data_IF_401341551869
#
_entry.id   IF_401341551869
#
_cell.length_a   1.000
_cell.length_b   1.000
_cell.length_c   1.000
_cell.angle_alpha   90.00
_cell.angle_beta   90.00
_cell.angle_gamma   90.00
#
_symmetry.space_group_name_H-M   'P 1'
#
loop_
_entity.id
_entity.type
_entity.pdbx_description
1 polymer ?
#
# COMPACT_ATOMS: atom_id res chain seq x y z
N UNK A 1 24.54 -4.84 7.53
CA UNK A 1 24.67 -4.01 6.39
C UNK A 1 26.45 -3.25 5.61
N UNK A 2 26.81 -2.26 6.99
CA UNK A 2 27.47 -1.77 7.28
C UNK A 2 28.92 -2.57 6.93
N UNK A 3 28.80 -3.48 7.34
CA UNK A 3 30.34 -4.88 7.17
C UNK A 3 30.43 -5.33 5.74
N UNK A 4 29.07 -5.29 4.24
CA UNK A 4 29.81 -5.44 3.52
C UNK A 4 29.70 -4.29 2.37
N UNK A 5 29.79 -3.33 2.60
CA UNK A 5 29.96 -2.34 2.07
C UNK A 5 30.73 -0.93 2.24
N UNK A 6 31.95 -0.32 1.21
CA UNK A 6 32.94 0.28 1.46
C UNK A 6 32.63 1.11 2.61
N UNK A 7 33.72 2.05 3.56
CA UNK A 7 33.62 2.50 4.35
C UNK A 7 33.21 3.82 3.87
N UNK A 8 33.38 4.24 2.98
CA UNK A 8 32.40 5.46 2.18
C UNK A 8 31.03 5.05 2.10
N UNK A 9 30.20 4.14 2.38
CA UNK A 9 29.08 3.68 1.72
C UNK A 9 28.07 3.71 2.95
N UNK A 10 29.03 3.63 4.03
CA UNK A 10 28.24 3.51 5.89
C UNK A 10 27.37 4.52 5.88
N UNK A 11 27.37 5.58 5.70
CA UNK A 11 26.11 6.71 5.68
C UNK A 11 25.23 6.63 5.04
N UNK A 12 25.37 5.64 3.68
CA UNK A 12 24.28 5.61 3.09
C UNK A 12 23.46 4.28 3.16
N UNK A 13 24.17 3.17 4.39
CA UNK A 13 23.02 2.04 4.79
C UNK A 13 22.55 2.00 5.90
N UNK A 14 23.50 2.90 6.49
CA UNK A 14 23.26 3.08 8.28
C UNK A 14 21.73 3.32 9.07
N UNK A 15 21.51 2.41 9.19
CA UNK A 15 19.82 2.74 9.65
C UNK A 15 18.48 2.86 8.79
N UNK A 16 19.10 2.50 7.32
CA UNK A 16 18.18 1.92 5.79
C UNK A 16 18.28 0.87 5.30
N UNK A 17 18.58 -0.10 5.86
CA UNK A 17 19.02 -1.42 5.10
C UNK A 17 19.09 -2.55 6.56
N UNK A 18 18.35 -3.40 5.45
CA UNK A 18 18.27 -5.10 6.29
C UNK A 18 18.70 -6.59 5.84
N UNK A 19 19.42 -6.75 6.46
CA UNK A 19 20.23 -8.49 6.05
C UNK A 19 18.86 -9.11 5.89
N UNK A 20 18.79 -9.89 4.73
CA UNK A 20 17.66 -10.17 4.19
C UNK A 20 18.12 -12.25 3.63
N UNK A 21 17.07 -12.80 3.81
CA UNK A 21 17.31 -14.24 2.94
C UNK A 21 16.84 -13.97 1.43
N UNK A 22 17.73 -14.11 0.37
CA UNK A 22 17.33 -14.29 -0.81
C UNK A 22 16.06 -15.61 -0.96
N UNK A 23 14.99 -14.84 -1.15
CA UNK A 23 13.60 -16.37 -1.72
C UNK A 23 13.81 -16.07 -3.77
N UNK A 24 13.15 -16.66 -4.15
CA UNK A 24 13.01 -16.95 -5.00
C UNK A 24 10.60 -16.05 -5.19
N UNK A 25 10.87 -15.15 -5.78
CA UNK A 25 9.94 -14.11 -5.39
C UNK A 25 8.16 -14.48 -6.20
N UNK A 26 7.00 -14.77 -5.74
CA UNK A 26 6.07 -14.91 -6.47
C UNK A 26 5.78 -13.66 -7.23
N UNK A 27 4.88 -13.64 -8.17
CA UNK A 27 4.71 -12.14 -8.88
C UNK A 27 3.49 -12.02 -8.88
N UNK A 28 2.74 -11.95 -7.71
CA UNK A 28 1.29 -11.38 -7.49
C UNK A 28 1.60 -10.32 -6.50
N UNK A 29 1.11 -9.33 -5.84
CA UNK A 29 1.10 -8.05 -5.20
C UNK A 29 -0.30 -8.99 -4.05
N UNK A 30 -0.28 -8.94 -3.07
CA UNK A 30 -0.75 -9.46 -2.19
C UNK A 30 -1.51 -8.36 -1.35
N UNK A 31 -2.60 -7.39 -2.18
CA UNK A 31 -3.15 -6.65 -1.60
C UNK A 31 -4.58 -6.58 -0.72
N UNK A 32 -4.88 -6.13 0.60
CA UNK A 32 -5.48 -6.87 1.23
C UNK A 32 -6.52 -5.53 1.80
N UNK A 33 -7.53 -4.91 1.85
CA UNK A 33 -8.52 -4.32 2.08
C UNK A 33 -8.85 -4.13 3.07
N UNK A 34 -9.58 -3.40 4.15
CA UNK A 34 -10.89 -3.50 5.06
C UNK A 34 -11.50 -1.55 4.78
N UNK A 35 -10.77 -0.92 3.77
CA UNK A 35 -11.31 0.18 3.49
C UNK A 35 -11.77 0.05 1.69
N UNK A 36 -12.95 0.63 1.02
CA UNK A 36 -12.49 1.41 -0.08
C UNK A 36 -12.30 2.82 -0.50
N UNK A 37 -11.10 2.55 -1.53
CA UNK A 37 -10.59 3.09 -1.35
C UNK A 37 -9.76 3.29 -2.99
N UNK A 38 -9.13 4.22 -3.97
CA UNK A 38 -8.09 4.11 -4.60
C UNK A 38 -9.19 3.48 -6.00
N UNK A 39 -7.95 2.22 -6.34
CA UNK A 39 -8.91 1.45 -7.61
C UNK A 39 -9.87 0.45 -7.04
N UNK A 40 -10.13 0.15 -5.42
CA UNK A 40 -10.98 -0.33 -5.42
C UNK A 40 -12.28 -0.38 -5.35
N UNK A 41 -12.58 1.50 -5.06
CA UNK A 41 -13.38 2.14 -5.04
C UNK A 41 -13.68 2.50 -6.46
N UNK A 42 -13.50 2.56 -7.55
CA UNK A 42 -13.62 2.75 -8.83
C UNK A 42 -14.53 1.58 -9.23
N UNK A 43 -13.49 0.44 -9.04
CA UNK A 43 -13.65 -0.73 -9.48
C UNK A 43 -15.59 -0.85 -9.49
N UNK A 44 -15.22 -0.95 -7.58
CA UNK A 44 -16.88 -1.08 -7.01
C UNK A 44 -18.04 0.56 -8.00
N UNK A 45 -17.59 1.30 -8.01
CA UNK A 45 -18.46 2.12 -8.87
C UNK A 45 -19.14 1.33 -10.05
N UNK A 46 -18.48 0.53 -11.14
CA UNK A 46 -18.23 0.32 -12.23
C UNK A 46 -19.27 -0.98 -12.29
N UNK A 47 -18.70 -1.91 -11.50
CA UNK A 47 -19.26 -3.21 -11.33
C UNK A 47 -20.22 -3.87 -9.62
N UNK A 48 -19.90 -3.24 -8.70
CA UNK A 48 -19.92 -3.34 -7.32
C UNK A 48 -19.17 -4.50 -6.76
N UNK A 49 -18.31 -4.97 -7.39
CA UNK A 49 -17.32 -5.52 -7.01
C UNK A 49 -15.91 -4.89 -6.81
N UNK A 50 -14.78 -5.96 -6.16
CA UNK A 50 -13.42 -5.85 -6.57
C UNK A 50 -12.63 -7.05 -6.17
N UNK A 51 -12.02 -6.71 -7.61
CA UNK A 51 -10.98 -8.22 -8.07
C UNK A 51 -12.19 -9.04 -7.82
N UNK A 52 -13.17 -9.68 -8.52
CA UNK A 52 -14.59 -10.24 -8.81
C UNK A 52 -15.21 -10.22 -7.47
N UNK A 53 -14.68 -10.13 -6.10
CA UNK A 53 -15.73 -10.14 -4.79
C UNK A 53 -16.43 -9.12 -4.72
N UNK A 54 -17.62 -9.63 -4.79
CA UNK A 54 -19.21 -8.87 -4.52
C UNK A 54 -18.84 -8.20 -2.94
N UNK A 55 -19.48 -6.78 -3.26
CA UNK A 55 -19.59 -5.95 -2.17
C UNK A 55 -21.07 -5.37 -1.70
N UNK A 56 -21.29 -5.49 -0.91
CA UNK A 56 -22.67 -4.86 -0.49
C UNK A 56 -23.42 -3.47 -1.10
N UNK A 57 -24.23 -2.95 -1.38
CA UNK A 57 -24.87 -1.78 -2.05
C UNK A 57 -24.84 -0.42 -1.16
N UNK A 58 -24.68 0.39 -1.07
CA UNK A 58 -24.39 1.76 -0.50
C UNK A 58 -23.05 2.33 0.10
N UNK A 59 -22.35 1.34 -0.13
CA UNK A 59 -20.89 2.14 -0.08
C UNK A 59 -20.45 3.04 -0.60
N UNK A 60 -19.67 4.06 -0.17
CA UNK A 60 -18.97 5.45 -0.49
C UNK A 60 -17.23 5.11 -0.21
N UNK A 61 -16.97 6.13 -1.15
CA UNK A 61 -15.40 5.93 -0.80
C UNK A 61 -15.50 6.50 0.80
N UNK A 62 -13.92 5.64 0.88
CA UNK A 62 -13.81 5.19 2.50
C UNK A 62 -14.26 4.52 3.32
N UNK A 63 -15.71 3.97 2.65
CA UNK A 63 -16.36 2.72 3.27
C UNK A 63 -15.63 1.64 4.10
N UNK A 64 -15.51 1.52 5.38
CA UNK A 64 -15.43 -0.06 5.84
C UNK A 64 -16.15 -0.94 5.28
N UNK A 65 -15.39 -1.88 5.17
CA UNK A 65 -16.22 -3.11 4.51
C UNK A 65 -16.71 -3.92 5.42
N UNK A 66 -17.33 -5.00 5.57
CA UNK A 66 -17.92 -5.96 6.31
C UNK A 66 -16.71 -6.82 7.01
N UNK A 67 -16.01 -7.18 5.81
CA UNK A 67 -14.97 -7.81 6.14
C UNK A 67 -13.59 -7.57 5.37
N UNK A 68 -12.05 -7.74 5.70
CA UNK A 68 -11.56 -7.09 4.85
C UNK A 68 -11.83 -8.52 3.56
N UNK A 69 -11.04 -7.74 2.59
CA UNK A 69 -11.03 -8.45 1.31
C UNK A 69 -9.50 -8.73 0.85
N UNK A 70 -9.36 -9.85 0.16
CA UNK A 70 -8.07 -9.95 -0.58
C UNK A 70 -8.32 -9.72 -2.22
N UNK A 71 -7.71 -8.90 -2.68
CA UNK A 71 -7.43 -8.31 -3.73
C UNK A 71 -6.33 -8.03 -4.78
N UNK A 72 -6.05 -9.63 -5.23
CA UNK A 72 -4.43 -9.76 -6.09
C UNK A 72 -4.26 -8.95 -7.19
N UNK A 73 -2.94 -8.44 -7.53
CA UNK A 73 -2.47 -7.65 -8.53
C UNK A 73 -1.46 -8.26 -9.41
N UNK A 74 -1.70 -8.45 -10.15
CA UNK A 74 -0.26 -9.07 -11.44
C UNK A 74 0.71 -7.99 -11.68
N UNK A 75 1.93 -8.19 -10.86
CA UNK A 75 3.24 -7.48 -11.17
C UNK A 75 3.37 -7.23 -12.42
N UNK A 76 3.37 -5.64 -13.02
CA UNK A 76 3.25 -5.44 -14.30
C UNK A 76 5.01 -5.50 -15.20
N UNK A 77 5.25 -5.28 -15.92
CA UNK A 77 6.61 -4.80 -16.62
C UNK A 77 7.21 -3.56 -16.34
N UNK A 78 8.37 -3.70 -15.91
CA UNK A 78 8.71 -2.37 -15.41
C UNK A 78 8.73 -1.29 -16.28
N UNK A 79 7.47 -0.47 -15.58
CA UNK A 79 7.36 0.79 -16.36
C UNK A 79 5.78 1.10 -16.68
N UNK A 80 4.83 -0.28 -16.45
CA UNK A 80 3.81 -0.52 -16.62
C UNK A 80 2.91 -0.59 -14.93
N UNK A 81 1.76 -0.28 -14.80
CA UNK A 81 1.03 -0.01 -13.70
C UNK A 81 0.51 -1.42 -13.49
N UNK A 82 0.58 -2.33 -12.23
CA UNK A 82 0.24 -3.46 -11.92
C UNK A 82 -1.44 -3.38 -12.11
N UNK A 83 -1.62 -4.71 -12.71
CA UNK A 83 -3.13 -5.06 -12.91
C UNK A 83 -4.03 -5.34 -11.64
N UNK A 84 -5.37 -5.14 -11.13
CA UNK A 84 -5.84 -6.14 -10.14
C UNK A 84 -6.40 -6.94 -11.04
N UNK A 85 -6.39 -8.48 -10.44
CA UNK A 85 -6.64 -10.09 -11.14
C UNK A 85 -7.65 -10.41 -10.01
N UNK A 86 -8.52 -11.80 -10.36
CA UNK A 86 -9.71 -12.07 -9.89
C UNK A 86 -8.42 -12.96 -8.98
N UNK A 87 -9.02 -13.43 -7.92
CA UNK A 87 -8.66 -14.76 -7.06
C UNK A 87 -8.38 -16.07 -8.37
N UNK A 88 -9.24 -16.15 -9.09
CA UNK A 88 -9.42 -17.22 -10.07
C UNK A 88 -8.03 -17.28 -10.84
N UNK A 89 -8.01 -16.29 -10.86
CA UNK A 89 -6.92 -15.77 -12.15
C UNK A 89 -5.56 -15.86 -11.49
N UNK A 90 -5.33 -15.37 -10.23
CA UNK A 90 -4.35 -15.53 -9.30
C UNK A 90 -3.93 -17.50 -9.31
N UNK A 91 -5.01 -18.08 -8.75
CA UNK A 91 -4.71 -19.14 -8.69
C UNK A 91 -3.94 -20.02 -10.18
N UNK A 92 -4.42 -19.30 -11.48
CA UNK A 92 -3.98 -20.23 -12.38
C UNK A 92 -2.08 -19.89 -12.85
N UNK A 93 -2.19 -18.76 -11.65
CA UNK A 93 -0.79 -18.52 -11.95
C UNK A 93 0.14 -19.38 -10.91
N UNK A 94 -0.32 -19.34 -9.94
CA UNK A 94 0.51 -20.05 -8.69
C UNK A 94 0.10 -21.30 -7.99
N UNK A 95 -0.85 -21.56 -8.38
CA UNK A 95 -1.32 -22.63 -8.15
C UNK A 95 -2.70 -22.29 -6.74
N UNK A 96 -4.08 -23.69 -6.61
CA UNK A 96 -4.87 -23.24 -5.42
C UNK A 96 -3.68 -23.34 -3.71
N UNK A 97 -3.02 -24.27 -3.67
CA UNK A 97 -2.82 -24.07 -2.39
C UNK A 97 -1.93 -23.60 -2.32
N UNK A 98 -1.12 -22.77 -2.77
CA UNK A 98 -0.28 -21.54 -2.43
C UNK A 98 -1.19 -19.54 -2.47
N UNK A 99 -2.15 -19.58 -3.21
CA UNK A 99 -2.81 -18.76 -3.93
C UNK A 99 -4.07 -18.71 -2.40
N UNK A 100 -4.61 -20.34 -1.55
CA UNK A 100 -4.82 -19.95 -0.46
C UNK A 100 -3.94 -19.34 1.28
N UNK A 101 -3.03 -20.32 0.59
CA UNK A 101 -2.06 -19.67 1.74
C UNK A 101 -1.66 -18.22 1.91
N UNK A 102 -0.98 -17.64 0.77
CA UNK A 102 -1.10 -16.19 0.48
C UNK A 102 -1.79 -15.40 0.81
N UNK A 103 -3.23 -15.78 0.85
CA UNK A 103 -4.71 -15.22 0.56
C UNK A 103 -4.85 -14.63 2.59
N UNK A 104 -5.25 -16.28 2.63
CA UNK A 104 -5.31 -16.33 4.39
C UNK A 104 -4.27 -15.59 5.35
N UNK A 105 -3.00 -15.89 4.89
CA UNK A 105 -2.04 -15.46 5.71
C UNK A 105 -2.04 -13.76 5.62
N UNK A 106 -2.12 -13.40 4.17
CA UNK A 106 -2.56 -11.59 4.27
C UNK A 106 -3.30 -11.05 4.63
N UNK A 107 -4.77 -12.20 4.76
CA UNK A 107 -5.34 -11.30 5.58
C UNK A 107 -5.23 -11.69 7.30
N UNK A 108 -5.08 -12.53 7.47
CA UNK A 108 -4.51 -12.62 8.94
C UNK A 108 -3.77 -11.63 9.54
N UNK A 109 -2.54 -11.13 8.41
CA UNK A 109 -1.50 -10.03 8.77
C UNK A 109 -2.17 -9.09 8.88
N UNK A 110 -2.86 -8.61 7.83
CA UNK A 110 -3.72 -7.26 7.89
C UNK A 110 -4.57 -7.23 9.10
N UNK A 111 -5.96 -8.16 9.47
CA UNK A 111 -6.32 -7.55 10.52
C UNK A 111 -5.71 -8.23 11.96
N UNK A 112 -4.44 -8.50 12.07
CA UNK A 112 -3.72 -8.02 13.52
C UNK A 112 -3.30 -6.78 13.46
N UNK A 113 -2.27 -6.38 12.22
CA UNK A 113 -1.82 -4.66 12.26
C UNK A 113 -3.13 -3.60 12.30
N UNK A 114 -4.21 -4.34 11.29
CA UNK A 114 -5.69 -3.40 11.58
C UNK A 114 -5.59 -3.05 12.93
N UNK A 115 -6.14 -4.06 13.52
CA UNK A 115 -6.34 -3.76 15.10
C UNK A 115 -5.44 -3.28 15.95
N UNK A 116 -4.05 -3.45 15.49
CA UNK A 116 -2.85 -2.68 16.41
C UNK A 116 -2.84 -1.43 15.87
N UNK A 117 -3.26 -0.68 14.96
CA UNK A 117 -2.83 0.28 14.80
C UNK A 117 -4.22 1.35 14.87
N UNK A 118 -5.54 0.26 15.05
CA UNK A 118 -6.71 1.17 15.99
C UNK A 118 -6.57 1.70 17.09
N UNK A 119 -5.58 0.68 18.10
CA UNK A 119 -5.60 1.24 19.21
C UNK A 119 -4.37 2.47 19.37
N UNK A 120 -3.86 2.87 18.54
CA UNK A 120 -3.19 3.86 18.05
C UNK A 120 -3.83 5.31 17.56
N UNK A 121 -4.91 4.87 17.30
CA UNK A 121 -5.56 5.88 16.24
C UNK A 121 -5.41 6.04 15.19
N UNK A 122 -4.96 5.13 14.57
CA UNK A 122 -4.66 5.22 12.84
C UNK A 122 -5.54 4.15 12.37
N UNK A 123 -5.97 4.23 11.21
CA UNK A 123 -6.83 3.07 10.41
C UNK A 123 -5.60 2.89 9.33
N UNK A 124 -5.45 2.02 9.33
CA UNK A 124 -4.86 0.81 7.81
C UNK A 124 -6.01 0.65 7.15
N UNK A 125 -6.08 1.83 5.53
CA UNK A 125 -7.49 1.46 4.70
C UNK A 125 -6.94 -0.12 3.97
N UNK A 126 -5.55 0.20 3.74
CA UNK A 126 -5.70 -1.01 2.72
C UNK A 126 -3.88 -1.25 2.60
N UNK A 127 -3.29 -2.15 2.71
CA UNK A 127 -2.05 -2.72 2.61
C UNK A 127 -1.57 -3.88 1.28
N UNK A 128 -0.44 -3.85 0.79
CA UNK A 128 0.36 -4.27 -0.26
C UNK A 128 1.38 -5.64 0.46
N UNK A 129 1.60 -6.63 0.61
CA UNK A 129 2.38 -7.75 0.94
C UNK A 129 3.09 -8.07 -0.65
N UNK A 130 4.65 -8.68 -0.55
CA UNK A 130 4.87 -9.40 -1.62
C UNK A 130 5.46 -10.51 -0.61
N UNK A 131 5.23 -11.72 -1.58
CA UNK A 131 5.79 -13.55 -0.86
C UNK A 131 7.01 -13.70 -1.89
N UNK A 132 7.91 -14.78 -1.10
CA UNK A 132 8.26 -15.56 -1.92
C UNK A 132 8.50 -16.69 -1.11
N UNK A 133 8.99 -17.62 -2.14
CA UNK A 133 9.70 -18.79 -1.92
C UNK A 133 10.84 -19.31 -1.73
N UNK A 134 10.99 -20.31 -0.37
CA UNK A 134 12.92 -19.97 0.04
C UNK A 134 13.13 -21.57 -0.71
N UNK A 135 14.09 -22.02 -0.65
CA UNK A 135 14.50 -23.14 -1.09
C UNK A 135 14.20 -24.73 -0.66
N UNK A 136 12.90 -24.60 0.58
CA UNK A 136 12.30 -25.95 0.56
C UNK A 136 10.68 -25.39 0.03
N UNK A 137 10.46 -24.27 -0.69
CA UNK A 137 9.50 -24.32 -1.39
C UNK A 137 8.53 -23.73 -0.02
N UNK A 138 9.37 -23.21 0.83
CA UNK A 138 8.38 -22.36 2.10
C UNK A 138 8.08 -21.08 1.65
N UNK A 139 6.28 -20.97 1.81
CA UNK A 139 5.94 -19.59 1.57
C UNK A 139 6.81 -18.32 2.99
N UNK A 140 7.32 -17.40 2.43
CA UNK A 140 8.01 -16.21 3.53
C UNK A 140 7.50 -15.33 3.10
N UNK A 141 7.06 -14.30 3.89
CA UNK A 141 7.08 -12.51 3.75
C UNK A 141 8.05 -11.55 3.51
N UNK A 142 7.95 -11.07 2.25
CA UNK A 142 9.61 -10.19 2.14
C UNK A 142 8.86 -8.63 1.44
N UNK A 143 9.92 -8.15 1.14
CA UNK A 143 9.29 -6.85 0.57
C UNK A 143 8.88 -5.45 2.34
N UNK A 144 9.12 -4.77 1.87
CA UNK A 144 8.68 -3.76 3.05
C UNK A 144 6.88 -3.78 3.44
N UNK A 145 6.57 -4.11 4.49
CA UNK A 145 5.68 -4.78 5.11
C UNK A 145 4.80 -3.58 5.87
N UNK A 146 3.69 -3.06 5.66
CA UNK A 146 2.99 -2.24 6.58
C UNK A 146 3.70 -0.80 6.88
N UNK A 147 4.34 -0.41 5.48
CA UNK A 147 4.79 1.33 5.58
C UNK A 147 3.70 1.78 5.10
N UNK A 148 3.75 3.11 5.30
CA UNK A 148 3.10 4.32 4.55
C UNK A 148 3.45 4.66 2.98
N UNK A 149 4.33 3.53 2.25
CA UNK A 149 4.67 3.02 0.84
C UNK A 149 3.70 2.55 0.40
N UNK A 150 4.04 0.91 1.35
CA UNK A 150 3.07 -0.17 1.13
C UNK A 150 1.37 -0.17 1.36
N UNK A 151 1.17 0.94 2.55
CA UNK A 151 -0.15 0.57 2.91
C UNK A 151 -0.96 2.11 2.82
N UNK A 152 -2.23 2.29 2.97
CA UNK A 152 -2.81 3.86 3.48
C UNK A 152 -3.46 3.31 4.56
N UNK A 153 -2.54 4.99 5.36
CA UNK A 153 -2.73 5.26 6.63
C UNK A 153 -3.93 6.30 7.14
N UNK A 154 -5.04 6.25 7.49
CA UNK A 154 -5.70 6.83 7.72
C UNK A 154 -5.89 7.71 9.50
N UNK A 155 -5.58 8.57 9.76
CA UNK A 155 -6.30 9.30 11.24
C UNK A 155 -7.74 9.10 11.81
N UNK A 156 -8.09 8.31 12.68
CA UNK A 156 -8.97 7.72 13.04
C UNK A 156 -10.02 8.75 13.45
N UNK A 157 -9.43 9.97 13.77
CA UNK A 157 -9.79 10.82 14.35
C UNK A 157 -11.02 11.87 13.28
N UNK A 158 -10.48 11.65 12.43
CA UNK A 158 -10.93 12.59 10.91
C UNK A 158 -11.62 11.40 10.10
N UNK A 159 -11.80 9.95 10.27
CA UNK A 159 -12.52 9.54 9.11
C UNK A 159 -13.76 9.68 8.79
N UNK A 160 -14.33 9.85 10.34
CA UNK A 160 -16.28 9.76 9.68
C UNK A 160 -16.61 11.39 9.35
N UNK A 161 -15.66 12.57 9.22
CA UNK A 161 -16.00 13.07 8.69
C UNK A 161 -15.69 13.18 7.13
N UNK A 162 -14.41 12.95 6.62
CA UNK A 162 -14.06 12.75 5.20
C UNK A 162 -15.08 12.06 4.82
N UNK A 163 -15.96 10.67 5.23
CA UNK A 163 -17.03 9.93 4.86
C UNK A 163 -17.82 10.64 4.70
N UNK A 164 -18.39 11.20 5.37
CA UNK A 164 -19.70 12.22 5.50
C UNK A 164 -19.29 13.23 4.03
N UNK A 165 -18.61 13.69 3.71
CA UNK A 165 -17.53 14.31 2.69
C UNK A 165 -17.20 13.75 1.42
N UNK A 166 -17.53 12.72 1.43
CA UNK A 166 -17.53 12.05 0.02
C UNK A 166 -15.83 11.68 -0.06
N UNK A 167 -15.19 12.21 0.61
CA UNK A 167 -13.21 12.25 0.50
C UNK A 167 -12.60 11.19 1.26
N UNK A 168 -11.37 10.81 0.97
CA UNK A 168 -10.60 9.60 1.90
C UNK A 168 -10.23 10.71 2.97
N UNK A 169 -10.01 10.29 3.99
CA UNK A 169 -9.47 11.04 5.07
C UNK A 169 -7.79 11.56 4.49
N UNK A 170 -7.28 12.65 5.44
CA UNK A 170 -5.61 13.85 5.17
C UNK A 170 -5.11 12.27 5.51
N UNK A 171 -4.35 11.40 4.62
CA UNK A 171 -3.82 10.74 4.70
C UNK A 171 -2.11 10.91 5.32
N UNK A 172 -1.62 10.01 5.83
CA UNK A 172 0.12 9.48 6.81
C UNK A 172 1.13 9.60 5.31
N UNK A 173 0.51 9.26 4.12
CA UNK A 173 1.26 9.08 3.30
C UNK A 173 1.42 9.84 1.84
N UNK A 174 1.45 10.15 0.92
CA UNK A 174 2.04 10.81 -0.49
C UNK A 174 0.90 12.05 -0.49
N UNK A 175 0.30 12.19 0.26
CA UNK A 175 -0.98 13.46 -0.01
C UNK A 175 -0.50 14.92 -0.47
N UNK A 176 0.12 15.43 0.69
CA UNK A 176 0.58 16.71 0.04
C UNK A 176 1.53 16.24 -1.06
N UNK A 177 2.27 15.40 -1.53
CA UNK A 177 3.01 15.37 -3.06
C UNK A 177 2.21 15.43 -3.93
N UNK A 178 1.04 14.58 -3.74
CA UNK A 178 0.37 13.99 -4.80
C UNK A 178 -0.49 15.95 -5.32
N UNK A 179 -0.92 16.27 -4.25
CA UNK A 179 -1.82 17.28 -3.97
C UNK A 179 -0.64 18.62 -4.89
N UNK A 180 0.80 18.85 -4.59
CA UNK A 180 1.37 19.71 -5.26
C UNK A 180 1.93 18.84 -6.27
N UNK A 181 1.68 17.66 -6.99
CA UNK A 181 2.13 17.19 -8.33
C UNK A 181 1.07 17.45 -8.82
N UNK A 182 -0.68 17.80 -8.61
CA UNK A 182 -1.62 18.33 -9.14
C UNK A 182 -2.21 19.98 -9.35
N UNK A 183 -1.23 20.61 -8.52
CA UNK A 183 -0.86 22.28 -8.70
C UNK A 183 0.13 22.65 -9.54
N UNK A 184 1.05 21.62 -9.53
CA UNK A 184 2.57 22.17 -10.31
C UNK A 184 1.97 22.54 -11.88
N UNK A 185 2.78 23.90 -11.50
CA UNK A 185 2.60 24.30 -13.31
C UNK A 185 3.97 24.25 -13.89
N UNK A 186 4.15 23.61 -15.31
CA UNK A 186 5.77 23.62 -16.06
C UNK A 186 5.52 24.90 -16.95
N UNK A 187 6.30 25.75 -16.83
CA UNK A 187 6.20 26.72 -18.36
C UNK A 187 4.47 27.22 -18.53
N UNK A 188 3.54 27.34 -17.37
CA UNK A 188 2.85 28.32 -17.24
C UNK A 188 1.51 26.99 -17.53
N UNK A 189 1.67 25.49 -17.75
CA UNK A 189 0.94 24.36 -18.07
C UNK A 189 0.87 23.73 -16.67
N UNK A 190 0.14 22.66 -16.25
CA UNK A 190 -0.02 22.09 -15.45
C UNK A 190 0.69 20.62 -16.14
N UNK A 191 1.04 20.07 -15.38
CA UNK A 191 2.04 19.13 -15.72
C UNK A 191 1.28 17.98 -15.64
N UNK A 192 1.48 17.21 -16.94
CA UNK A 192 1.10 16.02 -17.97
C UNK A 192 1.43 15.02 -17.47
N UNK A 193 2.59 14.64 -16.08
CA UNK A 193 3.20 13.67 -15.37
C UNK A 193 3.97 12.88 -16.56
N UNK A 194 4.48 13.63 -17.40
CA UNK A 194 5.53 12.83 -17.79
C UNK A 194 6.89 13.21 -17.56
N UNK A 195 8.34 12.78 -17.60
CA UNK A 195 9.14 12.64 -17.07
C UNK A 195 10.03 13.58 -17.46
N UNK A 196 11.18 14.24 -17.38
CA UNK A 196 11.56 14.52 -15.95
C UNK A 196 10.21 15.04 -14.73
N UNK A 197 10.30 14.64 -13.61
CA UNK A 197 9.22 14.91 -12.82
C UNK A 197 9.76 16.22 -12.26
N UNK A 198 8.87 17.19 -12.09
CA UNK A 198 9.13 18.86 -11.30
C UNK A 198 9.98 18.50 -9.94
N UNK A 199 10.72 19.48 -9.82
CA UNK A 199 11.73 19.33 -8.14
C UNK A 199 10.61 19.75 -7.32
N UNK A 200 10.44 19.20 -6.20
CA UNK A 200 9.83 19.38 -5.34
C UNK A 200 10.50 20.74 -4.68
N UNK A 201 9.64 21.98 -4.18
CA UNK A 201 10.09 22.22 -2.95
C UNK A 201 10.20 21.77 -1.69
N UNK A 202 11.12 22.56 -0.87
CA UNK A 202 11.43 21.80 0.35
C UNK A 202 10.52 21.40 1.37
N UNK A 203 9.44 22.39 1.14
CA UNK A 203 8.24 22.98 2.25
C UNK A 203 7.20 21.45 2.01
N UNK A 204 7.71 20.80 0.50
CA UNK A 204 6.47 19.41 0.12
C UNK A 204 7.46 18.45 0.76
N UNK A 205 8.97 17.98 0.44
CA UNK A 205 9.40 17.15 1.27
C UNK A 205 9.54 17.48 2.70
N UNK A 206 9.55 18.11 3.42
CA UNK A 206 9.17 18.76 4.87
C UNK A 206 8.13 17.56 5.55
N UNK A 207 6.88 18.95 4.97
CA UNK A 207 5.63 18.07 5.03
C UNK A 207 5.50 16.69 5.01
N UNK A 208 5.87 15.82 3.75
CA UNK A 208 5.83 14.47 3.83
C UNK A 208 6.73 14.01 5.01
N UNK A 209 7.98 14.46 4.79
CA UNK A 209 8.52 13.37 5.83
C UNK A 209 8.06 13.54 7.31
N UNK A 210 7.57 14.61 7.76
CA UNK A 210 6.80 14.85 9.17
C UNK A 210 5.61 13.65 9.00
N UNK A 211 4.65 13.47 8.05
CA UNK A 211 3.90 12.55 8.02
C UNK A 211 3.91 11.16 8.39
N UNK A 212 5.64 10.84 7.32
CA UNK A 212 5.83 9.56 7.93
C UNK A 212 6.81 9.05 9.49
N UNK A 213 6.94 10.38 10.01
CA UNK A 213 7.47 10.47 11.26
C UNK A 213 6.39 10.25 11.98
N UNK A 214 5.22 11.04 11.97
CA UNK A 214 4.21 10.87 12.63
C UNK A 214 3.77 9.75 13.02
N UNK A 215 3.41 8.87 11.75
CA UNK A 215 2.88 7.62 11.65
C UNK A 215 3.85 6.85 12.40
N UNK A 216 5.14 6.62 12.18
CA UNK A 216 6.06 6.21 12.86
C UNK A 216 6.07 6.03 14.19
N UNK A 217 6.24 7.20 15.03
CA UNK A 217 5.58 7.82 16.09
C UNK A 217 4.24 7.43 17.06
N UNK A 218 3.63 7.51 16.56
CA UNK A 218 2.23 6.85 16.65
C UNK A 218 2.03 5.72 17.12
N UNK A 219 2.62 4.76 16.51
CA UNK A 219 2.76 3.04 15.99
C UNK A 219 3.99 2.68 16.96
N UNK A 220 4.72 3.46 17.13
CA UNK A 220 5.95 2.84 18.00
C UNK A 220 5.53 3.14 19.59
N UNK A 221 4.97 4.18 20.05
CA UNK A 221 4.60 4.90 21.44
C UNK A 221 4.13 4.01 22.20
#
# INVERSE_FOLDING_TARGET
PESVVTPAEVPQVAGRSMLVKRLKPIPVEAVVRGYLAGSGWKEYQESRSVCGVPLPEGLTNASKLPEPIFTPAAKAAAGEHDENISYEQMVAVVGEPLAAQIRDVSIAIYKAASEFAATKGIIIADTKFEFGLDDAGTLVLMDEVLTPDSSRYWPAETWAQSVAEGRNPPSYDKQFLRDWLEEVRINGKPWDKTPPAPRLPREVIEKTADKYREAFARLTA
#
